data_IF_781910110043
#
_entry.id   IF_781910110043
#
_cell.length_a   1.000
_cell.length_b   1.000
_cell.length_c   1.000
_cell.angle_alpha   90.00
_cell.angle_beta   90.00
_cell.angle_gamma   90.00
#
_symmetry.space_group_name_H-M   'P 1'
#
loop_
_entity.id
_entity.type
_entity.pdbx_description
1 polymer ?
#
# COMPACT_ATOMS: atom_id res chain seq x y z
N UNK A 1 -9.36 22.87 -13.46
CA UNK A 1 -10.39 22.28 -12.72
C UNK A 1 -9.69 22.36 -10.99
N UNK A 2 -10.50 22.53 -10.33
CA UNK A 2 -10.30 22.79 -8.98
C UNK A 2 -9.67 21.74 -8.40
N UNK A 3 -8.09 22.11 -7.43
CA UNK A 3 -7.44 21.26 -6.98
C UNK A 3 -8.12 20.18 -5.84
N UNK A 4 -8.08 18.99 -6.17
CA UNK A 4 -8.55 17.88 -5.61
C UNK A 4 -7.37 17.34 -4.74
N UNK A 5 -7.23 16.71 -3.28
CA UNK A 5 -6.24 16.35 -2.36
C UNK A 5 -6.29 15.35 -2.78
N UNK A 6 -4.99 14.22 -3.09
CA UNK A 6 -5.03 13.18 -2.90
C UNK A 6 -6.16 12.12 -1.59
N UNK A 7 -6.09 12.22 -0.60
CA UNK A 7 -6.89 11.80 0.09
C UNK A 7 -8.62 11.69 -0.12
N UNK A 8 -8.88 12.92 -1.26
CA UNK A 8 -10.30 13.61 -1.53
C UNK A 8 -10.44 12.16 -2.80
N UNK A 9 -9.37 12.30 -3.94
CA UNK A 9 -9.89 10.99 -4.66
C UNK A 9 -9.45 9.31 -4.35
N UNK A 10 -9.15 9.38 -3.44
CA UNK A 10 -8.91 8.03 -2.82
C UNK A 10 -10.64 7.85 -1.96
N UNK A 11 -10.88 8.65 -1.31
CA UNK A 11 -12.32 8.35 -0.97
C UNK A 11 -13.63 8.54 -1.90
N UNK A 12 -13.16 9.17 -3.11
CA UNK A 12 -13.84 9.25 -4.10
C UNK A 12 -13.93 7.77 -4.87
N UNK A 13 -12.35 7.19 -5.19
CA UNK A 13 -12.05 5.98 -5.47
C UNK A 13 -13.16 4.51 -5.15
N UNK A 14 -13.07 4.96 -3.61
CA UNK A 14 -13.45 4.15 -2.88
C UNK A 14 -15.05 3.83 -2.77
N UNK A 15 -16.19 5.00 -3.05
CA UNK A 15 -17.56 5.14 -3.25
C UNK A 15 -17.56 4.80 -4.45
N UNK A 16 -16.43 4.99 -5.54
CA UNK A 16 -17.37 4.77 -6.92
C UNK A 16 -16.92 3.34 -7.11
N UNK A 17 -16.20 2.29 -6.34
CA UNK A 17 -16.04 0.76 -6.70
C UNK A 17 -16.96 -0.09 -5.93
N UNK A 18 -16.61 -0.91 -6.18
CA UNK A 18 -17.60 -2.39 -5.58
C UNK A 18 -16.48 -3.90 -5.51
N UNK A 19 -15.71 -4.05 -4.91
CA UNK A 19 -14.80 -3.24 -4.06
C UNK A 19 -13.94 -2.58 -4.86
N UNK A 20 -13.10 -1.85 -4.00
CA UNK A 20 -11.63 -0.99 -5.21
C UNK A 20 -10.83 -1.84 -4.72
N UNK A 21 -10.15 -2.11 -5.90
CA UNK A 21 -8.67 -2.78 -6.12
C UNK A 21 -7.82 -1.98 -5.87
N UNK A 22 -6.80 -2.43 -5.12
CA UNK A 22 -5.49 -1.69 -4.83
C UNK A 22 -4.24 -2.38 -5.05
N UNK A 23 -3.48 -2.19 -5.67
CA UNK A 23 -2.36 -2.48 -6.38
C UNK A 23 -1.00 -2.50 -5.26
N UNK A 24 -0.10 -3.36 -4.69
CA UNK A 24 1.23 -2.75 -4.19
C UNK A 24 1.84 -2.33 -5.76
N UNK A 25 2.86 -1.40 -5.43
CA UNK A 25 4.25 -0.76 -6.40
C UNK A 25 5.18 -0.67 -5.66
N UNK A 26 6.51 -0.79 -5.89
CA UNK A 26 7.63 -1.09 -5.08
C UNK A 26 8.26 0.04 -5.41
N UNK A 27 8.06 0.64 -6.41
CA UNK A 27 8.86 1.87 -7.14
C UNK A 27 7.62 3.33 -8.04
N UNK A 28 8.16 4.16 -8.79
CA UNK A 28 7.82 4.89 -9.39
C UNK A 28 7.36 4.57 -10.39
N UNK A 29 8.18 3.68 -11.12
CA UNK A 29 7.83 2.95 -12.80
C UNK A 29 6.44 1.59 -12.49
N UNK A 30 6.94 0.79 -11.21
CA UNK A 30 5.53 0.09 -11.35
C UNK A 30 4.20 1.16 -10.60
N UNK A 31 4.21 2.26 -10.29
CA UNK A 31 3.28 2.79 -9.78
C UNK A 31 2.48 3.46 -11.27
N UNK A 32 3.21 3.93 -12.31
CA UNK A 32 2.98 4.20 -13.73
C UNK A 32 2.52 2.93 -14.33
N UNK A 33 3.04 1.90 -14.16
CA UNK A 33 2.49 0.74 -14.52
C UNK A 33 0.98 0.64 -14.25
N UNK A 34 0.30 0.49 -12.97
CA UNK A 34 -0.70 0.01 -12.42
C UNK A 34 -1.19 0.96 -13.06
N UNK A 35 -1.38 2.37 -13.05
CA UNK A 35 -2.01 3.16 -13.43
C UNK A 35 -2.52 3.65 -14.62
N UNK A 36 -1.51 2.92 -15.72
CA UNK A 36 -1.39 2.67 -17.11
C UNK A 36 -2.60 1.62 -17.05
N UNK A 37 -2.71 0.52 -16.43
CA UNK A 37 -3.40 -0.94 -16.04
C UNK A 37 -4.84 -0.15 -15.81
N UNK A 38 -5.29 0.95 -15.46
CA UNK A 38 -6.56 1.00 -14.96
C UNK A 38 -6.82 1.42 -13.50
N UNK A 39 -5.84 1.15 -12.39
CA UNK A 39 -6.18 0.96 -11.09
C UNK A 39 -6.50 2.45 -10.81
N UNK A 40 -7.57 2.46 -9.86
CA UNK A 40 -7.96 3.79 -9.55
C UNK A 40 -7.12 3.82 -7.82
N UNK A 41 -6.64 3.08 -7.41
CA UNK A 41 -5.62 3.16 -6.03
C UNK A 41 -4.30 2.19 -6.19
N UNK A 42 -3.45 2.81 -5.87
CA UNK A 42 -2.25 2.32 -5.60
C UNK A 42 -1.60 2.00 -3.80
N UNK A 43 -0.62 1.04 -3.96
CA UNK A 43 -0.04 1.05 -2.36
C UNK A 43 1.42 0.76 -2.39
N UNK A 44 1.59 1.35 -1.56
CA UNK A 44 3.68 1.59 -1.08
C UNK A 44 3.16 0.65 0.48
N UNK A 45 3.91 -1.14 -0.06
CA UNK A 45 4.15 -2.22 1.08
C UNK A 45 5.34 -1.53 1.83
N UNK A 46 5.56 -1.43 3.45
CA UNK A 46 6.82 -1.48 4.49
C UNK A 46 7.56 -2.77 4.22
N UNK A 47 6.94 -3.97 3.99
CA UNK A 47 7.60 -4.94 3.48
C UNK A 47 8.10 -4.68 2.12
N UNK A 48 7.87 -4.31 1.08
CA UNK A 48 7.79 -4.27 0.01
C UNK A 48 9.25 -2.86 -0.06
N UNK A 49 9.44 -2.29 0.34
CA UNK A 49 10.22 -1.08 0.37
C UNK A 49 11.22 -1.67 1.44
N UNK A 50 10.95 -2.65 2.45
CA UNK A 50 12.65 -3.70 3.18
C UNK A 50 13.20 -4.62 2.23
N UNK A 51 11.87 -5.00 1.48
CA UNK A 51 13.17 -6.26 0.10
C UNK A 51 13.21 -5.37 -1.08
N UNK A 52 12.94 -4.67 -1.45
CA UNK A 52 13.19 -4.21 -2.59
C UNK A 52 13.96 -2.73 -2.70
N UNK A 53 13.75 -1.85 -1.94
CA UNK A 53 14.73 -0.56 -1.45
C UNK A 53 16.13 -1.00 -0.97
N UNK A 54 15.64 -1.55 0.04
CA UNK A 54 16.66 -1.88 1.22
C UNK A 54 17.42 -3.07 1.14
N UNK A 55 16.94 -3.97 0.70
CA UNK A 55 16.81 -5.66 0.89
C UNK A 55 17.36 -6.05 1.62
N UNK A 56 16.48 -5.93 2.66
CA UNK A 56 16.60 -6.37 4.31
C UNK A 56 15.06 -6.99 4.55
N UNK A 57 15.27 -7.58 5.59
CA UNK A 57 13.64 -8.62 5.76
C UNK A 57 12.80 -7.38 6.67
N UNK A 58 11.51 -7.78 5.82
CA UNK A 58 10.64 -6.94 7.22
C UNK A 58 10.02 -7.53 8.18
N UNK A 59 10.90 -6.82 9.11
CA UNK A 59 10.94 -6.60 10.50
C UNK A 59 10.95 -5.43 11.37
N UNK A 60 10.81 -4.71 11.19
CA UNK A 60 10.38 -3.23 11.72
C UNK A 60 12.23 -2.53 11.91
N UNK A 61 12.60 -2.93 10.49
CA UNK A 61 14.29 -2.32 10.63
C UNK A 61 14.27 -0.99 9.97
N UNK A 62 13.26 -0.73 8.99
CA UNK A 62 12.81 0.56 8.01
C UNK A 62 12.26 1.47 9.05
N UNK A 63 13.00 2.58 8.32
CA UNK A 63 12.72 4.09 9.07
C UNK A 63 11.92 4.92 8.73
N UNK A 64 10.80 5.90 8.72
CA UNK A 64 10.33 6.63 8.10
C UNK A 64 10.61 7.18 6.70
N UNK A 65 11.53 7.60 6.72
CA UNK A 65 12.38 7.95 5.87
C UNK A 65 12.40 7.14 4.60
N UNK A 66 13.10 5.58 4.71
CA UNK A 66 12.74 4.90 3.94
C UNK A 66 11.47 4.73 3.03
N UNK A 67 10.59 4.77 3.52
CA UNK A 67 9.47 4.24 3.17
C UNK A 67 9.01 5.57 2.59
N UNK A 68 9.35 6.87 3.27
CA UNK A 68 9.08 8.21 2.47
C UNK A 68 9.52 8.66 1.15
N UNK A 69 10.56 8.48 1.72
CA UNK A 69 11.44 8.70 0.11
C UNK A 69 11.25 8.20 -0.91
N UNK A 70 10.22 6.43 -1.43
CA UNK A 70 9.27 6.02 -2.28
C UNK A 70 8.49 6.62 -2.07
N UNK A 71 7.75 6.36 -1.22
CA UNK A 71 6.58 7.30 -1.83
C UNK A 71 6.38 8.97 -2.52
N UNK A 72 7.33 9.57 -1.79
CA UNK A 72 7.72 10.99 -2.91
C UNK A 72 7.95 10.86 -4.20
N UNK A 73 9.05 9.57 -4.59
CA UNK A 73 9.02 9.23 -5.70
C UNK A 73 7.61 8.38 -6.72
N UNK A 74 6.98 7.81 -5.77
CA UNK A 74 5.55 7.68 -6.71
C UNK A 74 4.66 8.81 -6.81
N UNK A 75 4.63 8.99 -5.76
CA UNK A 75 3.43 10.63 -5.78
C UNK A 75 4.03 11.97 -7.09
N UNK A 76 4.81 12.12 -6.85
CA UNK A 76 5.70 12.60 -7.87
C UNK A 76 5.30 12.77 -9.60
N UNK A 77 5.06 11.41 -9.66
CA UNK A 77 5.04 10.10 -10.92
C UNK A 77 3.73 9.89 -11.28
N UNK A 78 2.72 10.13 -10.52
CA UNK A 78 1.39 10.08 -10.62
C UNK A 78 0.05 10.40 -9.83
N UNK A 79 -0.89 10.86 -10.47
CA UNK A 79 -2.05 11.10 -9.53
C UNK A 79 -2.68 10.36 -8.83
N UNK A 80 -2.70 8.98 -9.12
CA UNK A 80 -3.30 7.93 -8.66
C UNK A 80 -3.33 8.13 -7.15
N UNK A 81 -4.40 8.23 -6.23
CA UNK A 81 -4.13 8.14 -4.66
C UNK A 81 -3.61 6.93 -4.26
N UNK A 82 -2.53 7.21 -3.72
CA UNK A 82 -1.33 6.19 -2.59
C UNK A 82 -2.18 5.85 -1.51
N UNK A 83 -2.02 4.56 -0.90
CA UNK A 83 -2.01 4.23 0.55
C UNK A 83 -0.25 3.70 0.93
N UNK A 84 -0.48 4.07 1.87
CA UNK A 84 1.04 3.29 2.38
C UNK A 84 1.02 3.00 3.83
N UNK A 85 2.20 1.75 4.16
CA UNK A 85 2.18 1.08 5.50
C UNK A 85 3.08 1.82 6.05
N UNK A 86 2.75 2.62 7.33
CA UNK A 86 3.54 2.96 8.12
C UNK A 86 3.71 2.17 9.41
N UNK A 87 3.56 1.19 9.34
CA UNK A 87 4.32 -0.04 10.53
C UNK A 87 3.37 0.33 12.03
N UNK A 88 4.14 0.94 12.39
CA UNK A 88 3.39 1.15 13.89
C UNK A 88 3.83 2.66 14.19
N UNK A 89 3.90 3.40 13.20
CA UNK A 89 4.44 4.38 13.17
C UNK A 89 5.73 5.72 13.62
N UNK A 90 6.59 4.74 13.74
CA UNK A 90 8.32 4.43 14.21
C UNK A 90 8.30 5.31 15.67
N UNK A 91 7.49 5.06 16.51
CA UNK A 91 7.67 5.59 17.51
C UNK A 91 6.50 6.42 18.45
N UNK A 92 6.56 6.81 19.07
CA UNK A 92 5.58 7.39 20.35
C UNK A 92 4.35 8.52 19.35
N UNK A 93 3.66 9.11 20.22
CA UNK A 93 2.75 10.18 19.62
C UNK A 93 3.02 10.98 18.58
N UNK A 94 4.21 11.98 19.39
CA UNK A 94 5.05 12.42 18.50
C UNK A 94 5.67 12.21 17.26
N UNK A 95 5.91 11.20 16.97
CA UNK A 95 6.80 10.40 16.01
C UNK A 95 5.71 10.27 15.15
N UNK A 96 4.43 9.80 15.43
CA UNK A 96 3.39 9.45 14.66
C UNK A 96 3.01 10.62 13.93
N UNK A 97 2.66 11.76 14.70
CA UNK A 97 2.28 12.85 14.28
C UNK A 97 3.20 13.88 13.42
N UNK A 98 4.66 13.23 13.36
CA UNK A 98 5.78 13.84 12.48
C UNK A 98 5.27 12.83 10.97
N UNK A 99 5.15 11.62 11.22
CA UNK A 99 5.10 10.79 10.39
C UNK A 99 3.98 11.19 9.33
N UNK A 100 2.24 11.35 9.84
CA UNK A 100 1.72 11.85 9.26
C UNK A 100 1.57 12.78 8.62
N UNK A 101 2.17 14.46 8.90
CA UNK A 101 2.33 15.63 8.37
C UNK A 101 3.52 14.95 7.36
N UNK A 102 4.46 14.08 7.85
CA UNK A 102 5.10 14.17 6.03
C UNK A 102 4.48 13.75 4.87
N UNK A 103 4.11 12.55 5.13
CA UNK A 103 3.45 11.57 4.44
C UNK A 103 2.04 12.55 3.55
N UNK A 104 1.21 13.28 4.60
CA UNK A 104 0.59 14.20 3.53
C UNK A 104 0.97 15.03 3.17
N UNK A 105 2.34 15.44 3.49
CA UNK A 105 3.42 16.75 2.26
C UNK A 105 3.46 16.34 1.21
N UNK A 106 3.80 14.94 1.52
CA UNK A 106 4.71 14.24 0.40
C UNK A 106 3.13 13.81 -1.02
N UNK A 107 2.27 14.35 -0.75
CA UNK A 107 0.87 13.95 -1.68
C UNK A 107 0.51 12.60 -1.56
N UNK A 108 0.54 11.39 -0.42
CA UNK A 108 -0.12 10.39 -0.11
C UNK A 108 -1.50 10.64 0.49
N UNK A 109 -2.40 9.86 0.16
CA UNK A 109 -3.56 9.66 0.38
C UNK A 109 -4.36 9.56 1.32
N UNK A 110 -3.85 7.78 1.30
CA UNK A 110 -4.05 7.45 2.62
C UNK A 110 -2.76 6.52 3.40
N UNK A 111 -2.54 6.12 4.77
CA UNK A 111 -2.09 5.58 5.67
C UNK A 111 -2.58 4.74 6.08
N UNK A 112 -2.11 3.32 6.62
CA UNK A 112 -2.32 2.37 7.66
C UNK A 112 -1.45 2.41 8.47
N UNK A 113 -2.08 2.13 9.88
CA UNK A 113 -1.15 1.96 10.90
C UNK A 113 -1.49 0.74 11.57
N UNK A 114 -0.71 0.17 12.51
CA UNK A 114 -0.74 -1.18 12.92
C UNK A 114 -0.90 -1.45 14.48
N UNK A 115 -1.62 -2.53 14.75
CA UNK A 115 -1.38 -2.92 16.70
C UNK A 115 -0.41 -3.50 16.95
N UNK A 116 0.60 -4.21 16.07
CA UNK A 116 2.20 -4.91 16.52
C UNK A 116 2.56 -3.69 17.50
N UNK A 117 3.74 -4.30 18.14
CA UNK A 117 4.68 -3.90 18.68
C UNK A 117 5.67 -3.64 18.10
N UNK A 118 7.03 -2.89 18.30
CA UNK A 118 7.63 -2.20 17.48
C UNK A 118 8.48 -3.02 16.75
N UNK A 119 8.89 -4.12 17.24
CA UNK A 119 9.48 -5.52 17.12
C UNK A 119 8.74 -6.49 15.91
N UNK A 120 7.29 -5.47 15.17
CA UNK A 120 6.75 -6.23 14.26
C UNK A 120 7.23 -7.33 13.61
N UNK A 121 6.65 -8.47 13.35
CA UNK A 121 6.60 -9.70 12.04
C UNK A 121 5.31 -9.01 11.09
N UNK A 122 5.86 -10.04 9.65
CA UNK A 122 4.69 -10.25 8.75
C UNK A 122 3.34 -10.43 9.42
N UNK A 123 2.20 -9.43 8.97
CA UNK A 123 0.87 -10.22 8.87
C UNK A 123 0.10 -11.44 9.29
N UNK A 124 1.34 -12.51 7.96
CA UNK A 124 1.01 -13.85 7.61
C UNK A 124 1.70 -14.87 8.67
N UNK A 125 2.55 -14.40 9.30
CA UNK A 125 3.78 -15.25 10.41
C UNK A 125 3.15 -15.27 11.50
N UNK A 126 3.59 -16.45 12.20
CA UNK A 126 3.10 -17.02 13.46
C UNK A 126 3.48 -15.87 14.50
N UNK A 127 3.36 -16.14 15.68
CA UNK A 127 4.00 -15.55 16.96
C UNK A 127 3.80 -14.05 16.65
N UNK A 128 2.98 -13.36 16.76
CA UNK A 128 3.14 -11.85 16.03
C UNK A 128 2.82 -11.45 17.34
N UNK A 129 3.64 -10.70 18.25
CA UNK A 129 2.56 -9.82 19.50
C UNK A 129 2.02 -7.84 19.23
N UNK A 130 0.93 -8.23 19.69
CA UNK A 130 0.38 -6.59 19.63
C UNK A 130 0.82 -5.99 21.19
N UNK A 131 0.00 -4.81 20.93
CA UNK A 131 0.34 -3.66 21.66
C UNK A 131 -1.67 -3.68 22.33
N UNK A 132 -1.79 -3.10 23.56
CA UNK A 132 -3.14 -2.85 23.97
C UNK A 132 -4.14 -2.37 23.00
N UNK A 133 -5.21 -2.55 23.47
CA UNK A 133 -6.25 -1.74 22.86
C UNK A 133 -5.75 -0.06 23.25
N UNK A 134 -5.75 0.09 24.40
CA UNK A 134 -5.82 1.60 24.53
C UNK A 134 -4.73 2.53 24.17
N UNK A 135 -3.26 1.56 23.77
CA UNK A 135 -2.62 1.69 23.15
C UNK A 135 -2.77 2.19 21.44
N UNK A 136 -3.25 1.34 20.76
CA UNK A 136 -3.34 1.54 19.42
C UNK A 136 -4.69 2.35 19.63
N UNK A 137 -5.62 2.69 20.16
CA UNK A 137 -6.70 4.11 20.02
C UNK A 137 -5.94 4.93 20.67
N UNK A 138 -4.83 4.94 21.12
CA UNK A 138 -3.79 6.04 21.47
C UNK A 138 -3.10 6.78 19.81
N UNK A 139 -2.28 5.68 19.76
CA UNK A 139 -1.82 5.97 18.24
C UNK A 139 -2.83 6.65 17.23
N UNK A 140 -4.09 5.74 17.11
CA UNK A 140 -4.84 6.70 16.50
C UNK A 140 -5.44 7.60 16.52
N UNK A 141 -5.74 8.31 17.38
CA UNK A 141 -5.82 9.32 18.14
C UNK A 141 -4.76 10.51 17.85
N UNK A 142 -3.32 10.16 17.95
CA UNK A 142 -2.26 10.83 17.92
C UNK A 142 -1.72 10.90 16.30
N UNK A 143 -2.47 10.22 15.60
CA UNK A 143 -2.39 10.21 13.51
C UNK A 143 -3.88 11.31 13.47
N UNK A 144 -4.76 10.94 14.25
CA UNK A 144 -5.70 11.47 13.32
C UNK A 144 -5.83 13.39 14.03
N UNK A 145 -4.98 13.79 15.27
CA UNK A 145 -5.40 14.83 15.69
C UNK A 145 -4.03 15.71 14.45
N UNK A 146 -3.28 14.76 14.26
CA UNK A 146 -1.96 15.42 13.32
C UNK A 146 -2.63 15.42 11.65
N UNK A 147 -3.30 14.96 11.25
CA UNK A 147 -3.45 15.69 10.06
C UNK A 147 -3.93 16.67 9.71
N UNK A 148 -4.11 17.46 8.36
CA UNK A 148 -4.49 18.75 8.30
C UNK A 148 -5.10 18.75 7.28
N UNK A 149 -5.40 17.94 6.02
CA UNK A 149 -6.61 17.91 4.99
C UNK A 149 -7.69 16.54 5.82
N UNK A 150 -8.50 16.59 6.02
CA UNK A 150 -9.97 16.02 6.45
C UNK A 150 -10.32 15.07 5.66
N UNK A 151 -9.62 14.86 4.58
CA UNK A 151 -9.83 13.75 3.21
C UNK A 151 -8.56 12.82 3.52
N UNK A 152 -7.51 12.57 3.76
CA UNK A 152 -6.27 12.44 4.56
C UNK A 152 -6.99 11.05 4.89
N UNK A 153 -7.09 9.92 4.47
CA UNK A 153 -7.37 8.57 5.45
C UNK A 153 -6.65 8.46 6.19
N UNK A 154 -6.60 7.83 7.60
CA UNK A 154 -5.99 7.34 8.58
C UNK A 154 -6.69 5.53 8.84
N UNK A 155 -6.28 4.66 8.24
CA UNK A 155 -6.96 3.48 8.07
C UNK A 155 -6.62 2.68 9.72
N UNK A 156 -6.68 2.06 10.53
CA UNK A 156 -6.40 1.12 11.44
C UNK A 156 -6.29 -0.09 10.88
N UNK A 157 -5.25 -0.61 10.89
CA UNK A 157 -4.96 -2.01 10.80
C UNK A 157 -4.59 -2.91 12.06
N UNK A 158 -5.50 -3.92 12.24
CA UNK A 158 -5.20 -4.87 13.53
C UNK A 158 -4.91 -6.33 12.75
N UNK A 159 -3.88 -6.67 13.71
CA UNK A 159 -3.18 -7.72 13.85
C UNK A 159 -3.81 -9.24 14.84
N UNK A 160 -5.26 -8.66 15.76
CA UNK A 160 -5.48 -9.27 16.57
C UNK A 160 -5.85 -10.77 16.35
N UNK A 161 -7.12 -10.82 15.33
CA UNK A 161 -7.50 -12.25 14.48
C UNK A 161 -6.54 -13.26 15.05
N UNK A 162 -5.24 -13.55 14.76
CA UNK A 162 -4.62 -14.19 15.02
C UNK A 162 -3.63 -14.46 16.39
N UNK A 163 -3.89 -13.41 17.71
CA UNK A 163 -4.01 -13.40 19.01
C UNK A 163 -4.84 -13.61 20.08
N UNK A 164 -5.97 -12.97 19.61
CA UNK A 164 -7.23 -12.37 20.21
C UNK A 164 -8.35 -13.45 19.61
N UNK A 165 -8.46 -13.50 18.80
CA UNK A 165 -9.91 -13.53 17.87
C UNK A 165 -10.44 -13.22 17.21
N UNK A 166 -11.65 -13.50 16.94
CA UNK A 166 -12.01 -12.69 15.42
C UNK A 166 -12.71 -11.23 16.82
N UNK A 167 -13.55 -12.01 17.72
CA UNK A 167 -14.31 -11.15 18.61
C UNK A 167 -13.66 -9.84 19.08
N UNK A 168 -12.72 -10.28 19.78
CA UNK A 168 -11.38 -8.99 20.30
C UNK A 168 -10.83 -8.06 19.00
N UNK A 169 -10.91 -8.63 17.71
CA UNK A 169 -10.56 -8.03 16.73
C UNK A 169 -11.63 -6.67 16.15
N UNK A 170 -12.49 -7.28 16.36
CA UNK A 170 -13.67 -6.31 16.01
C UNK A 170 -14.07 -5.18 17.35
N UNK A 171 -13.65 -6.10 18.70
CA UNK A 171 -14.15 -4.58 19.56
C UNK A 171 -12.71 -3.65 19.58
N UNK A 172 -11.48 -4.22 19.11
CA UNK A 172 -10.12 -3.20 18.83
C UNK A 172 -10.84 -2.09 17.32
N UNK A 173 -11.27 -2.67 16.77
CA UNK A 173 -11.59 -2.17 15.13
C UNK A 173 -12.84 -1.29 15.69
N UNK A 174 -14.10 -1.12 16.26
CA UNK A 174 -14.64 -0.77 16.37
C UNK A 174 -13.84 0.45 17.46
N UNK A 175 -13.21 0.34 18.72
CA UNK A 175 -12.35 1.62 19.44
C UNK A 175 -11.72 2.03 18.51
N UNK A 176 -11.06 1.62 17.42
CA UNK A 176 -10.20 2.80 16.68
C UNK A 176 -11.06 3.95 15.74
N UNK A 177 -12.13 2.99 15.47
CA UNK A 177 -13.32 3.93 14.57
C UNK A 177 -13.85 4.62 15.25
N UNK A 178 -13.88 4.66 16.85
CA UNK A 178 -14.26 5.39 17.71
C UNK A 178 -13.18 6.88 18.14
N UNK A 179 -11.98 6.42 17.97
CA UNK A 179 -10.92 7.10 17.83
C UNK A 179 -10.48 8.15 16.93
N UNK A 180 -11.64 8.00 15.68
CA UNK A 180 -11.45 8.61 14.58
C UNK A 180 -10.83 7.83 13.37
N UNK A 181 -10.34 6.70 13.12
CA UNK A 181 -9.92 6.17 11.82
C UNK A 181 -11.06 5.80 10.81
N UNK A 182 -10.57 6.02 9.90
CA UNK A 182 -11.61 6.42 8.46
C UNK A 182 -12.18 4.93 7.75
N UNK A 183 -10.99 3.72 8.12
CA UNK A 183 -11.43 2.67 7.52
C UNK A 183 -10.70 1.52 8.28
N UNK A 184 -10.87 0.46 7.79
CA UNK A 184 -10.22 -0.78 8.99
C UNK A 184 -9.53 -1.52 7.88
N UNK A 185 -8.20 -2.10 8.67
CA UNK A 185 -7.32 -3.65 7.79
C UNK A 185 -7.29 -4.61 8.69
N UNK A 186 -8.43 -5.49 8.73
CA UNK A 186 -8.68 -6.73 9.60
C UNK A 186 -7.16 -7.40 8.87
N UNK A 187 -6.11 -8.35 9.51
CA UNK A 187 -5.24 -9.17 8.93
C UNK A 187 -5.47 -10.56 9.08
N UNK A 188 -5.06 -11.39 8.34
CA UNK A 188 -5.36 -12.53 7.88
C UNK A 188 -6.63 -13.31 8.15
N UNK A 189 -7.71 -12.23 7.50
CA UNK A 189 -8.72 -13.72 7.90
C UNK A 189 -9.03 -14.98 6.53
N UNK A 190 -9.13 -15.78 7.35
CA UNK A 190 -9.24 -17.55 6.57
C UNK A 190 -10.35 -17.27 5.96
N UNK A 191 -11.70 -16.49 6.77
CA UNK A 191 -13.47 -17.18 6.20
C UNK A 191 -14.11 -15.74 5.37
N UNK A 192 -14.37 -15.84 4.36
CA UNK A 192 -15.74 -14.67 4.12
C UNK A 192 -16.06 -14.64 4.87
N UNK A 193 -17.18 -15.63 5.98
CA UNK A 193 -17.95 -14.96 6.99
C UNK A 193 -17.70 -14.22 8.04
N UNK A 194 -15.97 -14.01 8.08
CA UNK A 194 -14.98 -13.31 8.91
C UNK A 194 -15.36 -12.04 8.70
N UNK A 195 -15.15 -11.85 7.29
CA UNK A 195 -15.14 -10.38 7.07
C UNK A 195 -16.38 -9.85 6.86
N UNK A 196 -17.69 -10.61 6.41
CA UNK A 196 -19.10 -10.15 6.91
C UNK A 196 -19.68 -10.21 8.40
N UNK A 197 -19.31 -10.10 9.63
CA UNK A 197 -19.06 -10.10 10.53
C UNK A 197 -17.98 -8.83 10.97
N UNK A 198 -17.30 -8.80 10.54
CA UNK A 198 -16.21 -7.47 10.85
C UNK A 198 -16.59 -6.22 9.96
N UNK A 199 -17.12 -6.36 8.64
CA UNK A 199 -18.10 -4.85 8.10
C UNK A 199 -19.00 -4.86 8.35
N UNK A 200 -20.04 -5.34 9.05
CA UNK A 200 -21.40 -5.49 9.52
C UNK A 200 -21.08 -4.57 10.91
N UNK A 201 -19.70 -4.86 11.85
CA UNK A 201 -19.61 -4.01 13.41
C UNK A 201 -19.31 -2.82 13.19
N UNK A 202 -18.46 -2.61 12.18
CA UNK A 202 -17.61 -1.66 12.23
C UNK A 202 -17.78 -0.19 11.48
N UNK A 203 -18.71 -1.06 10.28
CA UNK A 203 -19.53 0.15 9.35
C UNK A 203 -18.86 1.36 9.19
N UNK A 204 -17.75 0.95 8.70
CA UNK A 204 -16.94 2.16 8.03
C UNK A 204 -16.27 1.24 6.91
N UNK A 205 -15.40 1.60 5.63
CA UNK A 205 -15.08 0.75 4.75
C UNK A 205 -13.79 -0.48 5.23
N UNK A 206 -14.29 -1.70 5.11
CA UNK A 206 -13.22 -2.61 5.70
C UNK A 206 -12.10 -3.20 4.27
N UNK A 207 -10.95 -3.25 4.38
CA UNK A 207 -9.89 -3.87 3.89
C UNK A 207 -9.93 -4.85 3.79
N UNK A 208 -9.31 -5.55 2.81
CA UNK A 208 -8.97 -7.43 2.38
C UNK A 208 -7.90 -7.41 1.66
N UNK A 209 -6.69 -8.19 2.19
CA UNK A 209 -5.48 -8.02 2.31
C UNK A 209 -5.30 -9.63 1.53
N UNK A 210 -5.26 -9.37 0.14
CA UNK A 210 -5.01 -11.05 -0.83
C UNK A 210 -3.54 -10.80 -1.27
N UNK A 211 -2.70 -11.68 -0.55
CA UNK A 211 -1.22 -12.08 -0.67
C UNK A 211 -1.58 -13.06 -1.17
N UNK A 212 -0.41 -13.43 -2.29
CA UNK A 212 -0.30 -14.75 -2.20
C UNK A 212 1.10 -15.30 -1.37
N UNK A 213 0.40 -16.95 -0.99
CA UNK A 213 1.65 -17.65 -0.17
C UNK A 213 1.18 -17.05 1.57
N UNK A 214 -0.12 -16.66 1.63
CA UNK A 214 -0.74 -15.61 2.92
C UNK A 214 -1.52 -16.54 3.32
N UNK A 215 -2.24 -16.40 4.68
CA UNK A 215 -3.13 -17.10 5.75
C UNK A 215 -4.14 -17.08 5.12
N UNK A 216 -4.83 -15.97 4.42
CA UNK A 216 -6.22 -15.68 3.95
C UNK A 216 -6.40 -16.35 2.16
N UNK A 217 -7.58 -17.27 2.06
CA UNK A 217 -7.26 -18.02 0.71
C UNK A 217 -7.47 -16.55 -0.09
N UNK A 218 -7.35 -16.86 -1.50
CA UNK A 218 -6.86 -15.64 -2.68
C UNK A 218 -8.57 -15.50 -3.17
N UNK A 219 -9.68 -15.16 -2.52
CA UNK A 219 -10.53 -15.30 -2.85
C UNK A 219 -11.06 -13.64 -4.14
N UNK A 220 -12.11 -14.19 -4.51
CA UNK A 220 -12.10 -13.08 -5.55
C UNK A 220 -12.44 -11.81 -5.15
N UNK A 221 -12.83 -10.82 -6.01
CA UNK A 221 -13.23 -9.45 -5.91
C UNK A 221 -15.05 -9.64 -5.60
N UNK A 222 -15.37 -10.50 -6.55
CA UNK A 222 -16.91 -10.18 -5.53
C UNK A 222 -17.17 -11.24 -5.13
N UNK A 223 -16.95 -12.21 -4.52
CA UNK A 223 -16.71 -12.75 -3.29
C UNK A 223 -16.74 -11.99 -1.95
N UNK A 224 -15.31 -10.98 -1.83
CA UNK A 224 -15.24 -10.35 -0.66
C UNK A 224 -16.24 -8.98 -0.94
N UNK A 225 -16.87 -8.96 -1.64
CA UNK A 225 -17.98 -7.57 -2.31
C UNK A 225 -19.11 -8.03 -1.49
N UNK A 226 -19.42 -9.28 -1.86
CA UNK A 226 -20.56 -9.92 -1.31
C UNK A 226 -20.57 -9.91 0.35
N UNK A 227 -19.47 -10.14 0.56
CA UNK A 227 -18.94 -9.97 2.40
C UNK A 227 -19.17 -9.02 2.91
N UNK A 228 -19.31 -7.58 2.28
CA UNK A 228 -19.29 -6.31 2.92
C UNK A 228 -17.57 -5.76 2.59
N UNK A 229 -16.86 -6.19 1.92
CA UNK A 229 -15.22 -5.65 1.90
C UNK A 229 -15.55 -5.10 0.82
N UNK A 230 -14.92 -2.89 0.96
CA UNK A 230 -14.84 -2.03 0.46
C UNK A 230 -13.55 -2.67 -0.98
N UNK A 231 -12.33 -2.22 0.25
CA UNK A 231 -11.42 -2.25 -1.03
C UNK A 231 -10.39 -3.87 -0.74
N UNK A 232 -9.75 -4.08 -1.83
CA UNK A 232 -9.20 -5.64 -2.24
C UNK A 232 -7.81 -5.05 -2.01
N UNK A 233 -6.60 -5.59 -1.33
CA UNK A 233 -5.30 -5.28 -1.89
C UNK A 233 -4.57 -6.65 -2.42
N UNK A 234 -3.53 -5.89 -3.50
CA UNK A 234 -2.84 -7.11 -3.55
C UNK A 234 -1.57 -6.73 -3.49
N UNK A 235 -0.65 -6.69 -2.59
CA UNK A 235 0.29 -5.71 -2.07
C UNK A 235 1.79 -6.12 -2.71
N UNK A 236 2.11 -7.28 -3.04
CA UNK A 236 3.31 -7.69 -3.46
C UNK A 236 3.09 -8.47 -5.24
N UNK A 237 2.43 -8.62 -5.82
CA UNK A 237 1.96 -9.82 -6.65
C UNK A 237 2.95 -9.36 -7.68
N UNK A 238 3.34 -7.60 -8.48
CA UNK A 238 4.16 -7.47 -9.15
C UNK A 238 4.99 -7.47 -8.83
N UNK A 239 5.49 -7.38 -7.45
CA UNK A 239 7.19 -7.28 -7.30
C UNK A 239 7.48 -8.81 -7.44
N UNK A 240 6.40 -9.83 -6.72
CA UNK A 240 7.09 -11.47 -6.94
C UNK A 240 7.32 -11.63 -8.46
N UNK A 241 6.37 -11.08 -9.31
CA UNK A 241 6.30 -11.91 -10.67
C UNK A 241 7.46 -11.27 -11.21
N UNK A 242 8.08 -10.29 -11.25
CA UNK A 242 9.18 -9.17 -11.29
C UNK A 242 10.37 -9.53 -10.60
N UNK A 243 10.42 -10.21 -9.33
CA UNK A 243 11.90 -10.84 -9.17
C UNK A 243 11.77 -11.94 -9.50
N UNK A 244 11.12 -13.29 -9.79
CA UNK A 244 11.21 -14.17 -10.51
C UNK A 244 11.80 -14.08 -11.93
N UNK A 245 11.44 -13.00 -12.12
CA UNK A 245 11.59 -12.73 -13.97
C UNK A 245 13.04 -12.37 -14.01
N UNK A 246 13.36 -11.49 -13.34
CA UNK A 246 14.63 -10.97 -12.70
C UNK A 246 15.32 -12.15 -12.57
N UNK A 247 15.27 -13.04 -11.55
CA UNK A 247 16.28 -13.95 -11.31
C UNK A 247 16.39 -15.42 -12.58
N UNK A 248 15.48 -15.46 -13.01
CA UNK A 248 15.61 -16.15 -14.24
C UNK A 248 16.14 -15.63 -15.34
N UNK A 249 16.39 -14.42 -15.92
CA UNK A 249 17.57 -13.73 -16.67
C UNK A 249 19.02 -13.71 -16.44
N UNK A 250 19.39 -13.66 -14.55
CA UNK A 250 20.59 -13.64 -14.67
C UNK A 250 20.65 -15.24 -14.48
N UNK A 251 20.31 -15.97 -14.06
CA UNK A 251 20.81 -17.60 -14.56
C UNK A 251 20.84 -17.93 -15.80
N UNK A 252 19.61 -16.95 -16.92
CA UNK A 252 20.05 -17.51 -18.31
C UNK A 252 22.03 -16.81 -18.37
N UNK A 253 21.98 -15.73 -18.40
CA UNK A 253 23.11 -14.63 -18.82
C UNK A 253 23.93 -15.58 -17.76
N UNK A 254 24.27 -16.38 -16.71
CA UNK A 254 25.42 -16.97 -16.11
C UNK A 254 25.88 -18.30 -17.41
N UNK A 255 24.81 -18.76 -17.29
CA UNK A 255 24.50 -20.44 -17.93
C UNK A 255 24.85 -20.23 -19.68
N UNK A 256 24.34 -19.31 -20.06
CA UNK A 256 24.74 -19.02 -21.96
C UNK A 256 25.45 -17.81 -22.07
N UNK A 257 25.99 -17.21 -21.18
CA UNK A 257 26.95 -16.24 -22.07
C UNK A 257 26.46 -14.51 -22.51
N UNK A 258 25.02 -14.85 -22.25
CA UNK A 258 24.24 -14.04 -23.51
C UNK A 258 22.72 -14.26 -22.62
N UNK A 259 21.63 -12.97 -22.98
CA UNK A 259 20.46 -12.96 -22.73
C UNK A 259 19.48 -13.24 -23.32
N UNK A 260 20.23 -13.50 -25.19
CA UNK A 260 19.31 -13.99 -26.25
C UNK A 260 18.38 -14.72 -25.71
N UNK A 261 18.59 -15.64 -25.25
CA UNK A 261 17.00 -16.53 -25.37
C UNK A 261 16.47 -16.49 -24.35
N UNK A 262 16.39 -15.42 -23.53
CA UNK A 262 15.34 -14.33 -22.47
C UNK A 262 14.94 -13.06 -23.16
N UNK A 263 14.81 -12.49 -24.27
CA UNK A 263 14.86 -11.65 -24.91
C UNK A 263 13.38 -11.18 -24.85
N UNK A 264 12.38 -12.33 -25.28
CA UNK A 264 11.32 -12.01 -25.98
C UNK A 264 10.36 -12.33 -24.43
N UNK A 265 10.83 -12.25 -23.34
CA UNK A 265 10.25 -11.90 -22.13
C UNK A 265 10.75 -10.93 -21.36
N UNK A 266 11.07 -10.24 -21.80
CA UNK A 266 11.65 -9.07 -21.35
C UNK A 266 10.65 -7.42 -21.84
N UNK A 267 10.05 -6.41 -21.24
CA UNK A 267 9.89 -5.13 -21.99
C UNK A 267 10.52 -4.73 -23.01
N UNK A 268 10.15 -4.61 -24.07
CA UNK A 268 10.33 -3.16 -25.08
C UNK A 268 11.01 -2.12 -24.91
N UNK A 269 12.49 -1.95 -25.59
CA UNK A 269 12.34 -0.38 -25.31
C UNK A 269 11.23 0.65 -25.71
N UNK A 270 10.57 0.17 -26.52
CA UNK A 270 9.08 1.14 -27.25
C UNK A 270 8.42 1.29 -26.16
N UNK A 271 7.70 0.24 -25.76
CA UNK A 271 6.80 0.42 -24.41
C UNK A 271 7.34 1.24 -23.02
N UNK A 272 9.17 0.55 -23.18
CA UNK A 272 9.25 1.66 -21.74
C UNK A 272 9.06 2.84 -21.92
N UNK A 273 9.28 3.43 -23.00
CA UNK A 273 8.82 4.69 -23.80
C UNK A 273 7.97 4.94 -23.42
N UNK A 274 6.93 4.54 -24.22
CA UNK A 274 5.56 4.64 -23.70
C UNK A 274 5.25 5.13 -22.60
N UNK A 275 5.33 4.08 -21.54
CA UNK A 275 4.96 4.25 -19.95
C UNK A 275 5.94 5.41 -19.69
N UNK A 276 6.90 5.77 -20.03
CA UNK A 276 7.78 7.00 -19.23
C UNK A 276 7.26 8.53 -20.00
N UNK A 277 6.24 8.23 -21.06
CA UNK A 277 5.93 10.01 -22.06
C UNK A 277 7.51 10.02 -22.57
N UNK A 278 8.60 9.06 -22.98
CA UNK A 278 9.56 9.35 -23.32
C UNK A 278 9.63 10.44 -24.58
N UNK A 279 8.86 10.22 -25.50
CA UNK A 279 8.88 11.16 -26.70
C UNK A 279 8.25 12.50 -26.81
N UNK A 280 7.53 12.54 -25.30
CA UNK A 280 7.39 14.24 -24.96
C UNK A 280 8.05 15.34 -24.37
N UNK A 281 9.02 14.37 -23.63
CA UNK A 281 10.36 14.78 -23.45
C UNK A 281 11.11 15.76 -24.63
N UNK A 282 11.47 14.78 -25.53
CA UNK A 282 11.99 15.10 -26.72
C UNK A 282 11.53 15.83 -27.27
N UNK A 283 10.31 15.89 -27.81
CA UNK A 283 9.42 17.06 -28.61
C UNK A 283 9.57 18.18 -27.93
N UNK A 284 9.47 18.52 -26.04
CA UNK A 284 9.41 19.64 -24.95
C UNK A 284 11.16 20.57 -25.66
N UNK A 285 12.10 19.17 -25.31
CA UNK A 285 13.37 20.03 -25.29
C UNK A 285 13.65 20.54 -26.62
N UNK A 286 13.10 19.87 -28.02
CA UNK A 286 13.38 20.68 -29.26
C UNK A 286 12.79 21.52 -29.30
N UNK A 287 11.31 21.85 -29.13
CA UNK A 287 10.38 23.15 -28.66
C UNK A 287 11.27 24.06 -28.28
N UNK A 288 11.63 24.12 -26.82
CA UNK A 288 12.58 24.72 -25.91
C UNK A 288 14.07 25.82 -26.75
N UNK A 289 14.45 24.53 -27.78
CA UNK A 289 15.61 24.85 -27.75
C UNK A 289 15.95 25.36 -29.59
N UNK A 290 14.81 25.12 -30.25
CA UNK A 290 14.61 25.12 -31.76
C UNK A 290 14.99 26.44 -32.08
N UNK A 291 14.70 27.49 -31.01
CA UNK A 291 15.31 29.43 -31.63
C UNK A 291 16.75 29.52 -31.06
N UNK A 292 17.54 28.96 -31.28
CA UNK A 292 18.97 29.12 -31.22
C UNK A 292 19.45 28.48 -32.37
N UNK A 293 19.00 27.74 -33.45
CA UNK A 293 19.46 26.97 -34.35
C UNK A 293 18.89 28.20 -35.65
#
# INVERSE_FOLDING_TARGET
MAYQSAGLRFRQAVQESNPLAVVGCVNAYFARLATASGFKAIYLSGGGVAACSCGIPDLGITTMEDVLIDAKRITDNVDTPLLVDIDVGWGGAFNIARTIRNFERAGVAAVHIEDQVAQKRCGHRPNKAIVSQAEMVDRIKAAVDARVDDNFVIMARTDALAVEGLNAAIERAQACVEAGADMIFPEAMTELSMYQQFAKAVQVPVLANITEFGATPLYTQAELAENGVKLVLYPLSSFRAASKAALGVYQAIMRDGTQANVVDTMQTRAELYEFLNYHDFENKLDELFSQNK
#
